data_IF_073105511178
#
_entry.id   IF_073105511178
#
_cell.length_a   1.000
_cell.length_b   1.000
_cell.length_c   1.000
_cell.angle_alpha   90.00
_cell.angle_beta   90.00
_cell.angle_gamma   90.00
#
_symmetry.space_group_name_H-M   'P 1'
#
loop_
_entity.id
_entity.type
_entity.pdbx_description
1 polymer ?
#
# COMPACT_ATOMS: atom_id res chain seq x y z
N UNK A 1 -0.10 5.53 -6.95
CA UNK A 1 0.87 4.39 -6.91
C UNK A 1 2.20 4.92 -5.81
N UNK A 2 2.25 3.62 -5.26
CA UNK A 2 3.70 3.93 -4.22
C UNK A 2 4.89 3.09 -4.72
N UNK A 3 6.07 3.82 -4.86
CA UNK A 3 6.93 3.27 -5.46
C UNK A 3 8.68 3.89 -4.20
N UNK A 4 9.35 2.78 -3.80
CA UNK A 4 10.04 3.31 -3.13
C UNK A 4 11.78 3.04 -3.44
N UNK A 5 12.49 3.87 -3.87
CA UNK A 5 13.54 3.87 -4.94
C UNK A 5 14.68 2.71 -3.94
N UNK A 6 15.00 2.08 -4.89
CA UNK A 6 15.77 0.83 -4.22
C UNK A 6 16.89 0.94 -3.06
N UNK A 7 17.62 2.18 -3.16
CA UNK A 7 18.19 3.17 -2.04
C UNK A 7 17.91 3.36 -0.80
N UNK A 8 16.22 3.45 -0.73
CA UNK A 8 15.64 3.96 0.33
C UNK A 8 15.17 2.59 1.09
N UNK A 9 14.95 1.52 0.31
CA UNK A 9 14.38 0.04 0.81
C UNK A 9 14.19 -0.07 2.43
N UNK A 10 13.42 -0.32 2.76
CA UNK A 10 14.15 -0.99 4.10
C UNK A 10 14.72 0.06 5.49
N UNK A 11 14.43 0.86 4.99
CA UNK A 11 14.45 2.17 5.47
C UNK A 11 13.38 2.78 6.04
N UNK A 12 12.33 2.68 6.09
CA UNK A 12 10.64 3.25 6.42
C UNK A 12 10.75 4.06 5.88
N UNK A 13 11.23 4.57 4.86
CA UNK A 13 11.06 5.51 3.45
C UNK A 13 9.26 5.48 2.86
N UNK A 14 9.09 4.28 2.46
CA UNK A 14 7.20 4.35 2.23
C UNK A 14 6.42 3.79 2.94
N UNK A 15 6.66 3.50 4.67
CA UNK A 15 6.01 3.76 5.64
C UNK A 15 5.41 5.20 6.12
N UNK A 16 6.80 6.04 5.99
CA UNK A 16 6.43 7.55 5.99
C UNK A 16 5.74 8.50 4.85
N UNK A 17 5.96 7.82 3.49
CA UNK A 17 4.98 8.59 2.85
C UNK A 17 3.32 7.65 2.51
N UNK A 18 2.91 6.78 3.34
CA UNK A 18 1.43 5.86 3.25
C UNK A 18 1.22 6.87 4.19
N UNK A 19 1.89 6.99 5.85
CA UNK A 19 1.15 7.55 6.86
C UNK A 19 1.23 8.97 6.91
N UNK A 20 2.09 9.55 5.80
CA UNK A 20 1.05 10.89 5.34
C UNK A 20 0.15 10.61 4.82
N UNK A 21 0.34 10.41 3.86
CA UNK A 21 -0.85 10.62 2.55
C UNK A 21 -2.21 9.77 3.25
N UNK A 22 -2.20 8.92 4.61
CA UNK A 22 -3.31 8.32 5.35
C UNK A 22 -3.71 9.81 6.23
N UNK A 23 -2.50 10.32 6.69
CA UNK A 23 -2.99 12.00 7.42
C UNK A 23 -3.86 12.76 6.75
N UNK A 24 -3.46 13.02 5.46
CA UNK A 24 -3.77 13.63 4.58
C UNK A 24 -5.19 13.95 4.03
N UNK A 25 -5.86 12.54 4.08
CA UNK A 25 -7.08 11.97 3.37
C UNK A 25 -7.74 12.34 4.82
N UNK A 26 -7.41 11.65 5.79
CA UNK A 26 -8.14 12.07 7.28
C UNK A 26 -8.65 13.66 7.41
N UNK A 27 -7.79 14.72 7.12
CA UNK A 27 -7.98 15.72 7.42
C UNK A 27 -8.76 16.51 6.21
N UNK A 28 -9.11 15.42 5.24
CA UNK A 28 -10.18 15.62 3.98
C UNK A 28 -11.10 15.11 4.28
N UNK A 29 -11.76 14.60 5.49
CA UNK A 29 -12.53 13.64 5.59
C UNK A 29 -12.79 12.78 5.04
N UNK A 30 -11.84 12.09 3.93
CA UNK A 30 -11.91 10.52 3.64
C UNK A 30 -11.89 9.79 4.83
N UNK A 31 -12.94 8.36 4.49
CA UNK A 31 -13.27 7.85 5.98
C UNK A 31 -12.48 6.42 5.54
N UNK A 32 -12.07 5.87 4.08
CA UNK A 32 -11.15 4.95 3.97
C UNK A 32 -10.69 4.85 2.63
N UNK A 33 -9.48 4.24 2.47
CA UNK A 33 -8.98 4.28 1.21
C UNK A 33 -8.44 3.50 0.70
N UNK A 34 -8.27 2.55 -0.73
CA UNK A 34 -7.92 1.08 -1.14
C UNK A 34 -6.93 0.84 -1.35
N UNK A 35 -5.75 -0.30 -1.42
CA UNK A 35 -4.54 -0.35 -1.99
C UNK A 35 -4.72 -1.84 -3.17
N UNK A 36 -4.71 -1.28 -4.13
CA UNK A 36 -4.65 -2.62 -5.08
C UNK A 36 -2.97 -2.96 -5.04
N UNK A 37 -2.93 -4.59 -4.83
CA UNK A 37 -1.43 -5.26 -4.39
C UNK A 37 -1.42 -6.29 -4.90
N UNK A 38 -0.22 -6.85 -6.31
CA UNK A 38 -0.27 -7.82 -6.52
C UNK A 38 0.13 -8.98 -5.88
N UNK A 39 -0.62 -9.92 -5.76
CA UNK A 39 -0.39 -11.21 -4.86
C UNK A 39 0.71 -11.91 -4.23
N UNK A 40 1.47 -11.63 -5.41
CA UNK A 40 3.08 -11.98 -4.72
C UNK A 40 3.95 -10.63 -4.70
N UNK A 41 3.79 -9.74 -4.12
CA UNK A 41 4.35 -8.71 -3.90
C UNK A 41 4.20 -8.64 -1.94
N UNK A 42 5.00 -10.03 -1.94
CA UNK A 42 5.37 -9.56 -0.60
C UNK A 42 5.54 -8.42 0.57
N UNK A 43 6.45 -7.95 0.04
CA UNK A 43 6.89 -6.47 0.49
C UNK A 43 5.75 -5.42 0.87
N UNK A 44 5.06 -5.16 -0.29
CA UNK A 44 3.70 -4.12 -0.37
C UNK A 44 2.67 -4.82 1.05
N UNK A 45 2.44 -6.03 0.86
CA UNK A 45 1.28 -6.85 1.74
C UNK A 45 2.22 -6.36 3.10
N UNK A 46 3.21 -7.22 3.14
CA UNK A 46 3.66 -6.80 4.59
C UNK A 46 3.79 -5.31 5.30
N UNK A 47 3.90 -4.44 4.40
CA UNK A 47 4.07 -2.86 4.75
C UNK A 47 2.52 -2.03 4.89
N UNK A 48 1.48 -2.63 4.06
CA UNK A 48 0.33 -2.07 4.27
C UNK A 48 -0.69 -3.65 5.81
N UNK A 49 -0.22 -4.45 5.94
CA UNK A 49 -0.51 -5.30 7.09
C UNK A 49 0.47 -4.66 8.18
N UNK A 50 1.40 -3.88 8.42
CA UNK A 50 1.82 -3.31 9.46
C UNK A 50 1.42 -2.04 10.00
N UNK A 51 0.33 -1.60 8.63
CA UNK A 51 -0.15 -0.49 9.06
C UNK A 51 -1.72 -0.32 9.50
N UNK A 52 -2.13 -1.78 9.83
CA UNK A 52 -3.18 -1.89 9.85
C UNK A 52 -4.57 -2.31 8.55
N UNK A 53 -3.66 -2.07 7.67
CA UNK A 53 -5.01 -2.72 5.81
C UNK A 53 -5.05 -4.26 6.30
N UNK A 54 -6.35 -4.62 6.14
CA UNK A 54 -7.24 -5.82 6.04
C UNK A 54 -7.47 -6.15 4.67
N UNK A 55 -7.22 -7.01 3.80
CA UNK A 55 -8.03 -7.53 2.69
C UNK A 55 -9.08 -7.33 2.46
N UNK A 56 -9.69 -6.39 1.94
CA UNK A 56 -11.66 -6.02 1.47
C UNK A 56 -11.68 -6.89 0.08
N UNK A 57 -10.72 -7.52 -0.55
CA UNK A 57 -11.40 -7.75 -2.24
C UNK A 57 -10.27 -9.17 -2.65
N UNK A 58 -10.43 -9.65 -3.09
CA UNK A 58 -8.98 -10.47 -4.38
C UNK A 58 -9.89 -10.30 -5.49
N UNK A 59 -9.13 -10.08 -6.68
CA UNK A 59 -9.22 -10.35 -7.60
C UNK A 59 -8.20 -10.85 -8.53
N UNK A 60 -9.27 -11.52 -9.85
CA UNK A 60 -8.05 -12.36 -10.89
C UNK A 60 -8.28 -11.81 -12.51
N UNK A 61 -7.40 -11.81 -13.36
CA UNK A 61 -7.22 -11.33 -14.17
C UNK A 61 -6.92 -12.41 -15.05
N UNK A 62 -7.41 -12.64 -16.28
CA UNK A 62 -6.76 -13.44 -17.39
C UNK A 62 -5.68 -13.43 -17.68
N UNK A 63 -4.48 -14.00 -17.88
CA UNK A 63 -2.99 -13.60 -18.22
C UNK A 63 -2.70 -13.90 -19.74
N UNK A 64 -2.25 -12.52 -20.14
CA UNK A 64 -2.43 -12.42 -21.74
C UNK A 64 -1.51 -13.98 -22.34
N UNK A 65 -2.09 -14.71 -22.84
CA UNK A 65 -1.04 -15.54 -23.31
C UNK A 65 0.07 -15.40 -24.71
#
# INVERSE_FOLDING_TARGET
>A
NLITRPDLRRRGAGRSVTAAAAALLAQRGVRSYLVDIESSNEASLGLFDSLGATVRHRSWYAEAR
#
